data_IF_565290175639
#
_entry.id   IF_565290175639
#
_cell.length_a   1.000
_cell.length_b   1.000
_cell.length_c   1.000
_cell.angle_alpha   90.00
_cell.angle_beta   90.00
_cell.angle_gamma   90.00
#
_symmetry.space_group_name_H-M   'P 1'
#
loop_
_entity.id
_entity.type
_entity.pdbx_description
1 polymer ?
#
# COMPACT_ATOMS: atom_id res chain seq x y z
N UNK A 1 -44.27 22.32 -1.44
CA UNK A 1 -43.00 22.69 -1.55
C UNK A 1 -43.03 21.84 -2.60
N UNK A 2 -42.30 21.92 -3.95
CA UNK A 2 -42.20 21.44 -5.10
C UNK A 2 -40.19 21.48 -5.08
N UNK A 3 -39.98 19.82 -4.95
CA UNK A 3 -38.25 19.66 -5.03
C UNK A 3 -38.05 19.87 -6.41
N UNK A 4 -36.99 21.14 -6.78
CA UNK A 4 -36.31 20.97 -7.97
C UNK A 4 -35.43 20.43 -8.28
N UNK A 5 -35.54 19.07 -8.85
CA UNK A 5 -34.34 18.06 -9.34
C UNK A 5 -33.76 18.81 -10.60
N UNK A 6 -32.46 19.25 -10.07
CA UNK A 6 -31.44 19.77 -11.25
C UNK A 6 -31.14 18.80 -12.16
N UNK A 7 -31.34 18.66 -13.14
CA UNK A 7 -30.85 18.02 -14.10
C UNK A 7 -29.47 17.94 -15.06
N UNK A 8 -28.42 16.76 -14.67
CA UNK A 8 -27.19 16.80 -14.67
C UNK A 8 -26.87 17.93 -16.47
N UNK A 9 -27.85 17.69 -17.49
CA UNK A 9 -28.17 17.89 -18.80
C UNK A 9 -27.94 19.55 -18.67
N UNK A 10 -28.51 20.06 -17.83
CA UNK A 10 -28.88 21.79 -17.66
C UNK A 10 -27.48 22.30 -17.57
N UNK A 11 -26.56 22.15 -16.57
CA UNK A 11 -25.33 22.03 -16.36
C UNK A 11 -24.04 22.51 -17.71
N UNK A 12 -24.37 21.48 -18.65
CA UNK A 12 -23.84 21.45 -19.35
C UNK A 12 -24.03 22.93 -20.63
N UNK A 13 -24.93 23.34 -20.49
CA UNK A 13 -25.53 24.29 -21.66
C UNK A 13 -25.44 26.44 -21.22
N UNK A 14 -24.73 25.87 -19.79
CA UNK A 14 -25.01 26.86 -19.46
C UNK A 14 -23.23 28.06 -19.40
N UNK A 15 -22.24 26.84 -20.12
CA UNK A 15 -21.04 27.53 -20.52
C UNK A 15 -20.44 27.77 -21.77
N UNK A 16 -21.53 28.18 -22.46
CA UNK A 16 -21.26 28.18 -24.06
C UNK A 16 -21.66 29.59 -24.25
N UNK A 17 -22.42 30.28 -23.66
CA UNK A 17 -22.85 31.57 -23.73
C UNK A 17 -21.88 32.58 -22.98
N UNK A 18 -20.86 33.22 -23.04
CA UNK A 18 -20.05 34.31 -23.04
C UNK A 18 -18.55 34.36 -23.23
N UNK A 19 -18.58 34.88 -24.48
CA UNK A 19 -16.79 35.23 -24.97
C UNK A 19 -17.07 35.48 -26.21
N UNK A 20 -17.80 35.99 -27.29
CA UNK A 20 -17.52 36.65 -28.54
C UNK A 20 -16.44 38.25 -28.10
N UNK A 21 -15.01 38.09 -28.53
CA UNK A 21 -14.16 39.29 -28.38
C UNK A 21 -13.55 38.88 -29.69
N UNK A 22 -13.30 39.50 -30.61
CA UNK A 22 -12.72 39.80 -32.00
C UNK A 22 -11.54 40.33 -31.67
N UNK A 23 -10.54 40.18 -31.71
CA UNK A 23 -9.28 39.97 -31.90
C UNK A 23 -8.49 39.78 -32.98
N UNK A 24 -8.29 41.24 -33.83
CA UNK A 24 -7.38 41.15 -34.87
C UNK A 24 -5.96 40.19 -35.14
N UNK A 25 -5.59 40.17 -36.34
CA UNK A 25 -4.62 39.18 -36.73
C UNK A 25 -3.14 39.92 -36.30
N UNK A 26 -2.76 38.61 -36.08
CA UNK A 26 -0.72 39.05 -36.38
C UNK A 26 -0.93 37.53 -37.01
N UNK A 27 -0.34 37.72 -37.73
CA UNK A 27 0.35 36.15 -38.34
C UNK A 27 1.71 35.28 -37.76
N UNK A 28 1.46 34.48 -36.30
CA UNK A 28 2.63 33.85 -35.82
C UNK A 28 3.20 32.93 -36.45
N UNK A 29 4.22 32.77 -37.61
CA UNK A 29 4.61 31.39 -38.26
C UNK A 29 4.87 30.82 -36.79
N UNK A 30 4.17 30.00 -36.60
CA UNK A 30 4.41 28.40 -35.50
C UNK A 30 5.67 27.70 -36.54
N UNK A 31 7.01 27.69 -36.04
CA UNK A 31 7.83 26.97 -36.08
C UNK A 31 7.72 25.58 -35.78
N UNK A 32 7.51 24.62 -36.74
CA UNK A 32 6.89 23.30 -35.79
C UNK A 32 8.06 22.71 -35.32
N UNK A 33 8.34 22.52 -34.01
CA UNK A 33 9.76 22.07 -33.09
C UNK A 33 9.68 20.86 -33.40
N UNK A 34 10.87 20.12 -34.37
CA UNK A 34 10.94 18.66 -34.54
C UNK A 34 10.64 17.79 -33.09
N UNK A 35 10.11 16.64 -33.42
CA UNK A 35 10.01 16.12 -32.37
C UNK A 35 11.33 15.25 -31.74
N UNK A 36 12.12 15.90 -30.36
CA UNK A 36 13.17 14.82 -30.27
C UNK A 36 12.72 13.62 -30.44
N UNK A 37 13.88 12.68 -30.64
CA UNK A 37 13.15 10.98 -30.64
C UNK A 37 13.30 11.14 -29.60
N UNK A 38 12.45 10.17 -28.87
CA UNK A 38 12.12 9.62 -27.51
C UNK A 38 12.45 8.27 -27.69
N UNK A 39 13.84 7.91 -26.81
CA UNK A 39 14.17 6.78 -26.78
C UNK A 39 13.28 5.70 -26.88
N UNK A 40 13.65 4.48 -27.45
CA UNK A 40 12.84 3.60 -27.82
C UNK A 40 12.77 2.75 -26.64
N UNK A 41 11.24 2.86 -25.94
CA UNK A 41 10.68 2.77 -24.81
C UNK A 41 10.39 1.17 -25.48
N UNK A 42 10.95 0.12 -25.41
CA UNK A 42 9.99 -1.59 -25.54
C UNK A 42 9.11 -1.35 -26.50
N UNK A 43 8.90 -1.68 -27.21
CA UNK A 43 7.46 -1.61 -27.86
C UNK A 43 6.41 -2.05 -26.84
N UNK A 44 5.59 -1.36 -26.17
CA UNK A 44 4.33 -2.00 -25.17
C UNK A 44 3.27 -3.25 -25.81
N UNK A 45 3.24 -2.93 -27.25
CA UNK A 45 2.97 -3.72 -28.13
C UNK A 45 3.01 -4.89 -27.71
N UNK A 46 4.27 -5.55 -28.24
CA UNK A 46 5.72 -6.20 -28.16
C UNK A 46 5.02 -7.01 -26.77
N UNK A 47 5.14 -6.66 -25.61
CA UNK A 47 4.97 -6.87 -24.41
C UNK A 47 3.25 -7.47 -24.10
N UNK A 48 2.28 -7.16 -24.71
CA UNK A 48 1.01 -7.30 -25.06
C UNK A 48 0.78 -8.48 -25.20
N UNK A 49 1.49 -8.53 -26.75
CA UNK A 49 1.26 -9.39 -27.64
C UNK A 49 1.75 -10.50 -26.88
N UNK A 50 2.80 -10.60 -26.77
CA UNK A 50 3.40 -12.10 -25.76
C UNK A 50 2.35 -12.79 -24.64
N UNK A 51 1.86 -11.70 -23.62
CA UNK A 51 0.84 -12.11 -23.14
C UNK A 51 -0.13 -12.72 -23.49
N UNK A 52 -0.69 -12.08 -24.44
CA UNK A 52 -1.95 -12.35 -25.38
C UNK A 52 -1.77 -13.44 -25.61
N UNK A 53 -0.65 -14.04 -26.39
CA UNK A 53 -0.06 -14.97 -26.75
C UNK A 53 -0.21 -16.50 -26.08
N UNK A 54 0.58 -15.92 -25.15
CA UNK A 54 0.49 -16.59 -23.45
C UNK A 54 -0.79 -17.39 -22.95
N UNK A 55 -1.74 -16.85 -23.12
CA UNK A 55 -3.11 -16.81 -22.51
C UNK A 55 -3.83 -17.78 -23.69
N UNK A 56 -3.76 -17.49 -24.93
CA UNK A 56 -4.25 -18.50 -25.85
C UNK A 56 -3.94 -19.73 -26.06
N UNK A 57 -2.67 -20.17 -25.57
CA UNK A 57 -2.09 -21.13 -25.21
C UNK A 57 -2.27 -21.91 -24.34
N UNK A 58 -3.32 -21.09 -23.38
CA UNK A 58 -3.59 -22.17 -22.46
C UNK A 58 -2.35 -21.74 -21.26
N UNK A 59 -1.67 -20.85 -21.29
CA UNK A 59 -0.76 -20.70 -19.70
C UNK A 59 -1.10 -20.35 -18.57
N UNK A 60 -0.77 -20.88 -17.56
CA UNK A 60 -0.37 -20.72 -16.34
C UNK A 60 -0.73 -19.27 -15.55
N UNK A 61 -1.69 -18.63 -14.70
CA UNK A 61 -0.95 -17.56 -14.01
C UNK A 61 0.41 -17.44 -13.77
N UNK A 62 1.30 -18.06 -13.65
CA UNK A 62 2.66 -18.24 -13.17
C UNK A 62 3.60 -17.91 -14.54
N UNK A 63 3.31 -18.71 -15.67
CA UNK A 63 4.10 -18.40 -16.62
C UNK A 63 3.88 -16.71 -16.89
N UNK A 64 2.42 -16.74 -17.05
CA UNK A 64 2.15 -15.16 -17.31
C UNK A 64 3.04 -14.00 -16.30
N UNK A 65 2.69 -14.58 -15.43
CA UNK A 65 3.86 -13.68 -14.57
C UNK A 65 4.71 -13.58 -14.77
N UNK A 66 5.70 -14.32 -15.20
CA UNK A 66 7.05 -14.87 -15.70
C UNK A 66 7.29 -13.93 -17.00
N UNK A 67 6.25 -13.63 -17.79
CA UNK A 67 6.70 -12.25 -18.98
C UNK A 67 6.32 -11.03 -18.09
N UNK A 68 6.90 -10.54 -17.08
CA UNK A 68 6.73 -9.51 -17.08
C UNK A 68 7.82 -9.53 -16.12
N UNK A 69 8.54 -7.99 -16.27
CA UNK A 69 9.93 -8.03 -15.29
C UNK A 69 9.46 -7.81 -13.97
N UNK A 70 10.09 -8.56 -12.90
CA UNK A 70 9.66 -8.47 -11.89
C UNK A 70 10.06 -7.20 -10.87
N UNK A 71 9.67 -6.45 -10.16
CA UNK A 71 10.76 -5.60 -9.10
C UNK A 71 11.63 -5.85 -8.14
N UNK A 72 10.83 -7.39 -7.98
CA UNK A 72 12.11 -8.09 -6.91
C UNK A 72 11.16 -9.48 -7.05
N UNK A 73 12.91 -10.34 -7.04
CA UNK A 73 12.78 -11.80 -6.79
C UNK A 73 13.01 -12.76 -6.02
N UNK A 74 13.28 -11.49 -4.67
CA UNK A 74 13.58 -12.47 -3.51
C UNK A 74 12.59 -12.01 -2.05
N UNK A 75 12.51 -11.92 -1.17
CA UNK A 75 12.27 -11.47 0.11
C UNK A 75 13.14 -10.28 0.29
N UNK A 76 14.93 -10.45 0.45
CA UNK A 76 15.11 -9.06 0.27
C UNK A 76 15.44 -7.67 -0.38
N UNK A 77 15.22 -8.56 -2.01
CA UNK A 77 15.05 -7.38 -2.97
C UNK A 77 13.71 -6.50 -2.77
N UNK A 78 12.64 -7.24 -2.15
CA UNK A 78 11.31 -6.75 -2.29
C UNK A 78 11.27 -5.93 -0.94
N UNK A 79 11.69 -6.58 0.51
CA UNK A 79 11.91 -5.55 1.21
C UNK A 79 13.05 -3.86 1.18
N UNK A 80 13.88 -4.25 -0.11
CA UNK A 80 14.48 -3.15 -0.32
C UNK A 80 13.78 -2.26 -1.27
N UNK A 81 13.03 -2.78 -1.82
CA UNK A 81 11.90 -2.19 -2.88
C UNK A 81 11.07 -1.33 -2.25
N UNK A 82 10.52 -1.55 -1.35
CA UNK A 82 9.39 -1.14 -0.08
C UNK A 82 10.32 0.28 0.23
N UNK A 83 11.29 -0.16 1.17
CA UNK A 83 12.65 0.73 1.61
C UNK A 83 12.89 1.96 0.25
N UNK A 84 13.24 1.62 -0.44
CA UNK A 84 13.76 2.64 -1.59
C UNK A 84 12.08 3.52 -2.19
N UNK A 85 11.17 2.81 -2.35
CA UNK A 85 10.39 3.32 -2.24
C UNK A 85 9.77 4.36 -1.56
N UNK A 86 9.79 4.37 0.02
CA UNK A 86 9.63 5.13 0.86
C UNK A 86 10.39 6.26 0.89
N UNK A 87 11.52 6.06 0.82
CA UNK A 87 12.38 7.15 1.18
C UNK A 87 12.56 7.91 -0.23
N UNK A 88 11.73 7.61 -1.54
CA UNK A 88 11.57 8.89 -2.62
C UNK A 88 10.19 9.65 -2.19
N UNK A 89 9.07 8.26 -1.38
CA UNK A 89 8.02 9.54 -0.69
C UNK A 89 8.50 10.52 0.25
N UNK A 90 9.30 10.16 0.87
CA UNK A 90 9.53 10.89 2.40
C UNK A 90 10.39 11.60 2.10
N UNK A 91 10.87 11.83 1.17
CA UNK A 91 11.90 13.04 0.47
C UNK A 91 11.45 13.99 -0.48
N UNK A 92 9.99 13.92 -0.86
CA UNK A 92 9.77 14.35 -2.01
C UNK A 92 10.22 14.06 -3.55
N UNK A 93 10.53 12.96 -3.45
CA UNK A 93 11.26 12.56 -4.64
C UNK A 93 10.62 11.53 -5.31
N UNK A 94 9.40 11.52 -5.08
CA UNK A 94 8.42 10.36 -5.79
C UNK A 94 8.11 10.34 -6.99
N UNK A 95 8.26 9.13 -7.46
CA UNK A 95 8.04 8.87 -9.08
C UNK A 95 6.57 8.99 -9.61
N UNK A 96 6.30 8.41 -8.54
CA UNK A 96 4.20 8.08 -8.57
C UNK A 96 4.44 7.44 -10.36
N UNK A 97 4.75 6.34 -10.57
CA UNK A 97 4.79 5.89 -11.90
C UNK A 97 3.20 5.36 -12.07
N UNK A 98 2.84 6.47 -13.43
CA UNK A 98 1.76 6.04 -14.23
C UNK A 98 1.52 5.50 -15.43
N UNK A 99 1.06 4.76 -16.00
CA UNK A 99 0.43 3.43 -16.08
C UNK A 99 0.05 4.08 -17.34
N UNK A 100 0.52 4.04 -18.89
CA UNK A 100 0.18 4.06 -20.27
C UNK A 100 -1.23 3.39 -20.14
N UNK A 101 -2.38 3.93 -20.90
CA UNK A 101 -3.44 2.81 -21.34
C UNK A 101 -2.94 1.47 -22.00
N UNK A 102 -2.00 1.37 -22.50
CA UNK A 102 -1.70 -0.04 -22.91
C UNK A 102 -1.34 -0.70 -21.81
N UNK A 103 -0.12 -0.27 -21.34
CA UNK A 103 0.28 -1.12 -19.96
C UNK A 103 -1.03 -1.18 -19.12
N UNK A 104 -1.73 -0.58 -18.52
CA UNK A 104 -2.88 -0.97 -17.96
C UNK A 104 -3.96 -1.73 -18.21
N UNK A 105 -4.26 -2.01 -19.83
CA UNK A 105 -4.63 -3.13 -20.54
C UNK A 105 -3.81 -4.51 -20.14
N UNK A 106 -2.76 -4.67 -20.23
CA UNK A 106 -1.33 -5.50 -20.45
C UNK A 106 -2.08 -6.47 -18.43
N UNK A 107 -2.28 -5.74 -17.82
CA UNK A 107 -2.38 -5.97 -16.51
C UNK A 107 -4.14 -6.11 -16.22
N UNK A 108 -4.65 -6.38 -17.57
CA UNK A 108 -5.75 -7.03 -17.24
C UNK A 108 -5.95 -8.84 -17.07
N UNK A 109 -4.93 -9.68 -17.37
CA UNK A 109 -4.66 -10.72 -17.70
C UNK A 109 -3.72 -11.05 -16.78
N UNK A 110 -2.77 -10.46 -16.25
CA UNK A 110 -1.71 -10.82 -14.97
C UNK A 110 -1.41 -9.33 -14.00
N UNK A 111 -1.19 -10.16 -12.85
CA UNK A 111 -0.55 -9.02 -11.81
C UNK A 111 0.59 -9.49 -11.49
N UNK A 112 1.87 -9.01 -11.03
CA UNK A 112 3.31 -9.51 -10.41
C UNK A 112 3.59 -8.76 -9.15
N UNK A 113 2.55 -8.82 -8.51
CA UNK A 113 2.81 -8.31 -6.75
C UNK A 113 4.15 -8.59 -6.47
N UNK A 114 5.10 -7.96 -5.80
CA UNK A 114 6.20 -8.31 -5.38
C UNK A 114 5.92 -8.90 -3.87
N UNK A 115 4.99 -8.10 -3.53
CA UNK A 115 4.80 -7.54 -1.85
C UNK A 115 3.38 -7.74 -1.84
N UNK A 116 2.93 -8.77 -0.20
CA UNK A 116 1.75 -8.52 0.05
C UNK A 116 1.47 -7.12 1.65
N UNK A 117 0.50 -6.20 1.49
CA UNK A 117 0.39 -5.18 2.64
C UNK A 117 -0.93 -5.51 3.32
N UNK A 118 -0.78 -5.96 4.53
CA UNK A 118 -1.81 -6.08 5.39
C UNK A 118 -2.10 -4.18 6.24
N UNK A 119 -2.92 -3.76 5.73
CA UNK A 119 -2.85 -2.44 6.12
C UNK A 119 -4.15 -1.74 6.77
N UNK A 120 -4.51 -0.92 7.35
CA UNK A 120 -5.30 0.11 7.79
C UNK A 120 -6.21 0.71 6.36
N UNK A 121 -7.60 0.53 7.19
CA UNK A 121 -8.57 1.11 6.01
C UNK A 121 -8.47 2.48 6.08
N UNK A 122 -7.69 3.37 6.63
CA UNK A 122 -7.25 5.06 7.21
C UNK A 122 -6.85 5.43 5.99
N UNK A 123 -8.03 6.24 5.57
CA UNK A 123 -7.71 6.94 4.31
C UNK A 123 -6.57 7.80 3.98
N UNK A 124 -5.76 8.14 4.88
CA UNK A 124 -4.28 8.59 5.09
C UNK A 124 -3.59 7.68 4.57
N UNK A 125 -3.79 6.29 4.45
CA UNK A 125 -2.81 5.38 4.44
C UNK A 125 -2.80 4.46 2.72
N UNK A 126 -2.40 5.40 1.83
CA UNK A 126 -2.85 4.81 0.32
C UNK A 126 -1.12 4.27 0.07
N UNK A 127 -1.03 2.86 0.63
CA UNK A 127 -0.20 2.23 0.30
C UNK A 127 0.55 1.96 -0.41
N UNK A 128 0.24 2.01 -2.29
CA UNK A 128 1.10 2.63 -3.13
C UNK A 128 1.90 3.54 -3.37
N UNK A 129 1.20 5.06 -2.71
CA UNK A 129 2.05 6.41 -2.95
C UNK A 129 2.76 6.17 -1.77
N UNK A 130 3.02 5.90 -0.18
CA UNK A 130 3.25 5.66 0.67
C UNK A 130 4.76 4.94 -0.02
N UNK A 131 4.72 4.06 -0.92
CA UNK A 131 5.64 2.95 -1.10
C UNK A 131 6.17 3.50 -2.67
N UNK A 132 5.82 3.96 -2.97
CA UNK A 132 6.49 5.02 -4.33
C UNK A 132 6.45 3.78 -5.32
N UNK A 133 5.24 2.83 -5.63
CA UNK A 133 4.89 1.98 -6.45
C UNK A 133 3.70 1.87 -7.46
N UNK A 134 3.96 1.35 -8.62
CA UNK A 134 2.95 1.05 -9.54
C UNK A 134 1.94 0.91 -9.16
N UNK A 135 0.99 0.52 -10.48
CA UNK A 135 -0.39 -0.57 -10.44
C UNK A 135 0.41 -1.75 -10.82
N UNK A 136 -0.20 -2.97 -9.78
CA UNK A 136 0.13 -4.55 -10.00
C UNK A 136 1.34 -4.74 -9.27
N UNK A 137 1.88 -4.08 -8.54
CA UNK A 137 3.28 -3.88 -8.03
C UNK A 137 3.07 -4.76 -6.58
N UNK A 138 1.81 -4.54 -5.63
CA UNK A 138 1.15 -4.64 -4.65
C UNK A 138 0.18 -5.71 -4.63
N UNK A 139 0.16 -6.40 -3.59
CA UNK A 139 -1.25 -7.06 -3.30
C UNK A 139 -1.59 -6.46 -2.18
N UNK A 140 -2.50 -5.39 -1.67
CA UNK A 140 -2.97 -5.16 -0.61
C UNK A 140 -4.87 -5.42 -0.37
N UNK A 141 -4.21 -5.64 1.12
CA UNK A 141 -5.65 -6.28 2.19
C UNK A 141 -5.66 -4.59 2.85
N UNK A 142 -6.92 -4.74 3.17
CA UNK A 142 -7.05 -3.33 4.28
C UNK A 142 -8.07 -3.50 4.91
N UNK A 143 -8.19 -3.38 5.91
CA UNK A 143 -8.95 -3.78 7.24
C UNK A 143 -8.65 -2.41 9.10
N UNK A 144 -9.86 -2.01 9.44
CA UNK A 144 -9.51 -0.71 10.45
C UNK A 144 -8.66 -1.74 11.20
N UNK A 145 -7.67 -0.96 11.77
CA UNK A 145 -6.45 -1.75 12.73
C UNK A 145 -5.70 -2.52 11.85
N UNK A 146 -5.33 -2.92 10.92
CA UNK A 146 -4.86 -3.84 10.06
C UNK A 146 -5.07 -5.44 10.80
N UNK A 147 -6.17 -5.95 11.29
CA UNK A 147 -5.95 -7.25 12.18
C UNK A 147 -6.29 -8.51 10.82
N UNK A 148 -5.84 -9.57 11.34
CA UNK A 148 -5.99 -10.54 10.90
C UNK A 148 -7.62 -11.33 10.89
N UNK A 149 -8.10 -11.46 9.77
CA UNK A 149 -9.71 -12.14 10.05
C UNK A 149 -9.63 -12.96 8.73
N UNK A 150 -10.61 -13.67 8.66
CA UNK A 150 -10.38 -15.19 7.39
C UNK A 150 -10.93 -14.22 6.07
N UNK A 151 -11.07 -13.15 5.83
CA UNK A 151 -10.65 -12.65 4.73
C UNK A 151 -9.59 -11.84 4.67
N UNK A 152 -8.87 -11.12 5.27
CA UNK A 152 -7.77 -10.78 4.97
C UNK A 152 -6.74 -12.08 4.70
N UNK A 153 -6.58 -12.90 5.86
CA UNK A 153 -6.03 -14.12 5.66
C UNK A 153 -5.98 -15.00 4.26
N UNK A 154 -7.29 -15.16 4.11
CA UNK A 154 -7.17 -15.53 2.61
C UNK A 154 -6.76 -15.11 1.65
N UNK A 155 -6.90 -13.57 1.52
CA UNK A 155 -6.00 -12.67 0.57
C UNK A 155 -4.62 -12.77 0.66
N UNK A 156 -4.20 -12.66 1.76
CA UNK A 156 -2.57 -12.75 2.32
C UNK A 156 -2.51 -14.23 1.77
N UNK A 157 -2.73 -15.54 2.05
CA UNK A 157 -2.19 -16.86 1.58
C UNK A 157 -2.31 -16.68 -0.11
N UNK A 158 -3.40 -16.24 -0.66
CA UNK A 158 -3.74 -15.94 -2.17
C UNK A 158 -2.39 -15.15 -2.96
N UNK A 159 -2.28 -14.15 -1.78
CA UNK A 159 -0.91 -13.21 -2.69
C UNK A 159 0.77 -14.13 -2.57
N UNK A 160 0.78 -15.39 -1.39
CA UNK A 160 1.51 -16.27 -1.34
C UNK A 160 1.72 -16.83 -2.20
N UNK A 161 0.57 -17.68 -2.12
CA UNK A 161 0.44 -18.81 -3.08
C UNK A 161 0.51 -18.82 -4.42
N UNK A 162 -0.72 -17.71 -5.18
CA UNK A 162 -0.86 -18.09 -6.27
C UNK A 162 0.14 -16.54 -6.93
N UNK A 163 0.24 -15.88 -6.35
CA UNK A 163 1.08 -14.25 -7.35
C UNK A 163 2.45 -14.54 -6.72
N UNK A 164 2.84 -15.54 -5.88
CA UNK A 164 4.50 -15.46 -5.35
C UNK A 164 4.99 -14.19 -5.02
N UNK A 165 3.89 -13.18 -4.41
CA UNK A 165 5.11 -12.12 -3.62
C UNK A 165 6.02 -12.69 -2.59
N UNK A 166 6.84 -11.73 -2.85
CA UNK A 166 8.33 -12.39 -1.71
C UNK A 166 7.91 -11.87 -0.14
N UNK A 167 7.37 -10.93 0.01
CA UNK A 167 7.38 -10.35 1.67
C UNK A 167 5.91 -10.48 1.91
N UNK A 168 5.51 -10.29 3.05
CA UNK A 168 4.15 -9.74 3.80
C UNK A 168 4.45 -8.82 4.91
N UNK A 169 4.03 -7.60 4.55
CA UNK A 169 4.09 -7.02 5.43
C UNK A 169 3.01 -6.19 6.63
N UNK A 170 2.74 -6.38 7.87
CA UNK A 170 2.24 -5.83 8.69
C UNK A 170 2.24 -3.89 9.10
N UNK A 171 1.37 -3.35 8.32
CA UNK A 171 1.79 -2.03 8.16
C UNK A 171 0.46 -1.36 9.82
N UNK A 172 0.86 -0.91 10.29
CA UNK A 172 0.60 -0.37 11.40
C UNK A 172 0.45 1.19 10.89
N UNK A 173 0.09 2.63 11.31
CA UNK A 173 -0.05 3.94 10.83
C UNK A 173 -0.31 4.86 12.64
N UNK A 174 0.63 6.21 12.08
CA UNK A 174 0.10 6.82 13.17
C UNK A 174 -1.03 7.32 13.60
N UNK A 175 -1.47 7.64 14.85
CA UNK A 175 -2.81 7.94 14.75
C UNK A 175 -3.90 6.92 14.49
N UNK A 176 -3.90 5.76 14.49
CA UNK A 176 -4.70 4.32 14.52
C UNK A 176 -6.02 4.52 15.07
N UNK A 177 -7.30 4.83 14.86
CA UNK A 177 -8.58 4.94 14.88
C UNK A 177 -8.90 4.08 15.83
N UNK A 178 -8.79 2.97 15.25
CA UNK A 178 -9.10 1.46 15.48
C UNK A 178 -8.47 1.02 17.16
N UNK A 179 -7.27 1.23 16.75
CA UNK A 179 -5.99 1.05 18.15
C UNK A 179 -6.65 1.81 18.99
N UNK A 180 -6.66 3.22 18.83
CA UNK A 180 -7.33 4.28 19.69
C UNK A 180 -8.53 3.64 20.27
N UNK A 181 -9.41 3.51 19.72
CA UNK A 181 -10.92 3.13 20.16
C UNK A 181 -10.51 1.31 20.71
N UNK A 182 -9.85 0.55 20.61
CA UNK A 182 -9.51 -0.45 21.49
C UNK A 182 -8.72 -0.30 23.16
N UNK A 183 -7.89 1.04 23.32
CA UNK A 183 -7.49 1.53 24.57
C UNK A 183 -8.53 2.42 25.76
N UNK A 184 -9.80 2.51 24.53
CA UNK A 184 -11.44 3.07 25.78
C UNK A 184 -11.86 1.82 26.79
N UNK A 185 -11.67 2.13 27.62
CA UNK A 185 -12.59 1.62 29.02
C UNK A 185 -13.68 0.29 28.51
N UNK A 186 -13.69 -0.77 29.17
CA UNK A 186 -14.98 -1.06 28.33
C UNK A 186 -16.29 -0.98 27.99
N UNK A 187 -17.01 -0.14 28.94
CA UNK A 187 -17.74 0.03 29.24
C UNK A 187 -18.34 1.40 27.48
N UNK A 188 -17.19 1.92 27.51
CA UNK A 188 -17.63 2.99 26.15
C UNK A 188 -17.54 1.45 24.81
N UNK A 189 -16.43 1.03 24.85
CA UNK A 189 -16.06 0.30 23.80
C UNK A 189 -17.28 -0.86 23.46
N UNK A 190 -18.41 -1.46 24.92
CA UNK A 190 -19.67 -2.04 24.75
C UNK A 190 -20.85 -1.27 24.05
N UNK A 191 -20.55 0.00 23.57
CA UNK A 191 -21.55 0.85 23.06
C UNK A 191 -21.36 1.00 21.73
N UNK A 192 -20.59 -0.21 21.60
CA UNK A 192 -20.25 -0.04 19.71
C UNK A 192 -21.19 -1.43 18.97
N UNK A 193 -21.23 -1.19 17.94
CA UNK A 193 -22.20 -2.46 17.25
C UNK A 193 -20.85 -3.69 17.44
N UNK A 194 -21.54 -4.71 17.23
CA UNK A 194 -20.97 -6.16 17.31
C UNK A 194 -19.72 -6.50 16.88
N UNK A 195 -20.04 -5.80 14.75
CA UNK A 195 -19.04 -6.22 14.28
C UNK A 195 -17.59 -5.02 14.15
N UNK A 196 -18.11 -4.00 15.64
CA UNK A 196 -16.72 -3.28 15.70
C UNK A 196 -16.24 -3.16 17.15
N UNK A 197 -17.12 -4.01 17.93
CA UNK A 197 -16.82 -4.89 18.89
C UNK A 197 -15.87 -6.30 18.67
N UNK A 198 -16.20 -6.88 17.60
CA UNK A 198 -15.65 -8.22 17.45
C UNK A 198 -14.00 -7.49 16.36
N UNK A 199 -13.82 -6.64 15.58
CA UNK A 199 -12.87 -5.89 14.99
C UNK A 199 -11.85 -5.28 16.68
N UNK A 200 -12.47 -4.66 17.21
CA UNK A 200 -11.85 -4.07 18.59
C UNK A 200 -11.31 -4.93 19.40
N UNK A 201 -11.75 -6.44 19.52
CA UNK A 201 -11.32 -7.48 20.30
C UNK A 201 -10.13 -8.11 19.59
N UNK A 202 -9.93 -8.12 18.30
CA UNK A 202 -8.46 -8.52 17.57
C UNK A 202 -7.55 -7.87 17.85
N UNK A 203 -8.04 -6.79 18.78
CA UNK A 203 -6.82 -5.49 18.72
C UNK A 203 -6.76 -5.62 20.52
N UNK A 204 -7.25 -6.17 21.19
CA UNK A 204 -7.54 -5.73 22.44
C UNK A 204 -5.99 -6.64 23.26
N UNK A 205 -5.85 -8.11 22.76
CA UNK A 205 -4.86 -8.95 23.62
C UNK A 205 -3.32 -8.04 23.41
N UNK A 206 -3.07 -7.12 22.58
CA UNK A 206 -1.62 -6.26 22.02
C UNK A 206 -1.72 -5.24 23.50
N UNK A 207 -2.41 -4.34 22.90
CA UNK A 207 -2.94 -3.41 23.54
C UNK A 207 -3.42 -3.54 24.94
N UNK A 208 -3.69 -4.32 25.88
CA UNK A 208 -3.73 -4.90 26.95
C UNK A 208 -2.38 -4.81 27.73
N UNK A 209 -1.89 -5.06 26.86
CA UNK A 209 0.02 -5.29 27.77
C UNK A 209 0.38 -4.26 27.96
N UNK A 210 0.62 -3.33 27.09
CA UNK A 210 1.62 -2.08 26.49
C UNK A 210 1.91 -1.56 28.46
N UNK A 211 2.98 -1.09 28.35
CA UNK A 211 3.49 -0.19 29.57
C UNK A 211 2.68 0.95 29.99
N UNK A 212 2.46 1.30 31.17
CA UNK A 212 2.16 2.80 31.52
C UNK A 212 3.04 3.75 30.98
N UNK A 213 2.57 4.45 30.13
CA UNK A 213 3.27 5.68 29.15
C UNK A 213 2.86 6.61 29.45
N UNK A 214 2.75 7.90 29.83
CA UNK A 214 2.54 8.86 30.03
C UNK A 214 2.47 10.21 29.15
N UNK A 215 3.23 10.31 28.28
CA UNK A 215 2.85 10.59 26.88
C UNK A 215 2.18 9.99 26.36
N UNK A 216 0.82 10.84 25.29
CA UNK A 216 0.14 10.06 25.01
C UNK A 216 0.47 9.69 23.61
N UNK A 217 1.42 10.46 22.37
CA UNK A 217 1.81 10.21 21.58
C UNK A 217 2.82 8.95 21.41
N UNK A 218 3.74 9.05 22.58
CA UNK A 218 4.40 7.46 22.92
C UNK A 218 3.52 6.26 23.02
N UNK A 219 2.43 6.60 24.09
CA UNK A 219 1.60 5.96 24.25
C UNK A 219 0.58 5.11 23.09
N UNK A 220 0.44 6.10 21.97
CA UNK A 220 -0.69 5.88 20.50
C UNK A 220 0.76 4.89 19.74
N UNK A 221 1.64 5.29 19.91
CA UNK A 221 2.95 4.37 19.14
C UNK A 221 2.98 2.93 19.50
N UNK A 222 3.30 3.10 20.52
CA UNK A 222 3.65 1.80 21.26
C UNK A 222 2.25 0.81 21.33
N UNK A 223 0.95 1.33 21.62
CA UNK A 223 -0.21 0.47 20.95
C UNK A 223 -0.11 -0.20 19.75
N UNK A 224 0.16 0.87 18.62
CA UNK A 224 0.24 0.54 17.03
C UNK A 224 1.28 -0.49 17.24
N UNK A 225 2.33 -0.53 17.24
CA UNK A 225 3.55 -0.98 17.70
C UNK A 225 2.84 -2.55 18.12
N UNK A 226 2.43 -2.49 19.53
CA UNK A 226 1.99 -3.74 19.94
C UNK A 226 0.98 -4.45 18.94
N UNK A 227 -0.09 -3.83 18.54
CA UNK A 227 -0.53 -4.37 17.52
C UNK A 227 -0.06 -4.79 16.45
N UNK A 228 0.78 -4.61 15.46
CA UNK A 228 1.64 -4.88 14.08
C UNK A 228 2.53 -6.23 15.13
N UNK A 229 2.94 -6.33 16.20
CA UNK A 229 3.55 -7.29 16.44
C UNK A 229 2.74 -8.67 17.28
N UNK A 230 1.27 -8.26 17.50
CA UNK A 230 0.32 -9.63 16.99
C UNK A 230 0.20 -9.59 16.08
N UNK A 231 -0.25 -9.13 15.25
CA UNK A 231 -0.45 -9.72 13.93
C UNK A 231 0.39 -10.41 12.65
N UNK A 232 1.86 -9.74 12.94
CA UNK A 232 2.72 -10.76 12.79
C UNK A 232 3.14 -12.20 12.96
N UNK A 233 2.97 -12.01 14.49
CA UNK A 233 3.05 -13.48 15.09
C UNK A 233 1.46 -14.48 15.14
N UNK A 234 0.60 -13.69 14.53
CA UNK A 234 -0.18 -14.67 14.27
C UNK A 234 -0.20 -14.53 12.74
N UNK A 235 0.59 -14.26 11.99
CA UNK A 235 0.32 -14.51 10.97
C UNK A 235 1.55 -15.90 10.98
N UNK A 236 2.66 -15.81 11.78
CA UNK A 236 3.70 -16.53 11.76
C UNK A 236 3.17 -18.25 12.38
N UNK A 237 1.54 -17.96 12.42
CA UNK A 237 1.35 -19.39 13.63
C UNK A 237 0.48 -20.10 12.25
N UNK A 238 0.02 -19.36 11.28
CA UNK A 238 -0.64 -20.04 10.05
C UNK A 238 0.46 -21.22 9.19
N UNK A 239 -0.06 -22.06 9.33
CA UNK A 239 0.73 -23.36 8.85
C UNK A 239 1.43 -23.08 7.60
N UNK A 240 0.73 -22.81 6.73
CA UNK A 240 1.00 -22.19 5.40
C UNK A 240 2.12 -21.23 5.15
N UNK A 241 1.95 -20.09 6.23
CA UNK A 241 2.86 -18.64 5.99
C UNK A 241 4.36 -19.76 6.88
N UNK A 242 4.28 -20.75 7.85
CA UNK A 242 5.06 -21.06 8.22
C UNK A 242 6.43 -21.49 7.07
N UNK A 243 5.54 -22.97 6.42
CA UNK A 243 5.89 -23.41 5.39
C UNK A 243 6.47 -22.85 4.20
N UNK A 244 6.12 -21.50 4.30
CA UNK A 244 6.86 -20.61 2.95
C UNK A 244 7.82 -19.67 3.73
N UNK A 245 7.99 -19.09 4.85
CA UNK A 245 9.30 -19.04 5.72
C UNK A 245 10.20 -19.82 5.48
N UNK A 246 9.82 -21.19 5.77
CA UNK A 246 10.82 -21.92 6.09
C UNK A 246 11.36 -22.51 5.17
N UNK A 247 10.93 -22.25 3.85
CA UNK A 247 11.24 -22.70 2.50
C UNK A 247 12.32 -20.96 1.67
N UNK A 248 11.95 -20.50 2.75
CA UNK A 248 13.05 -18.94 2.12
C UNK A 248 12.20 -18.39 0.92
N UNK A 249 10.74 -18.85 0.84
CA UNK A 249 10.46 -17.97 -0.64
C UNK A 249 9.15 -16.61 0.09
N UNK A 250 9.19 -16.25 0.99
CA UNK A 250 8.91 -14.90 2.03
C UNK A 250 9.25 -14.51 3.19
N UNK A 251 9.30 -13.28 3.11
CA UNK A 251 9.51 -12.56 4.39
C UNK A 251 8.33 -12.22 5.18
N UNK A 252 7.86 -12.01 6.23
CA UNK A 252 6.95 -11.98 7.05
C UNK A 252 7.20 -10.66 8.17
N UNK A 253 7.32 -9.45 8.16
CA UNK A 253 7.55 -8.41 8.67
C UNK A 253 6.63 -7.22 9.10
N UNK A 254 6.81 -6.71 10.30
CA UNK A 254 5.82 -5.03 10.59
C UNK A 254 6.77 -3.81 10.06
N UNK A 255 5.84 -3.28 10.25
CA UNK A 255 6.01 -1.86 10.09
C UNK A 255 5.29 -0.60 10.39
N UNK A 256 5.63 0.09 10.63
CA UNK A 256 4.92 1.72 11.21
C UNK A 256 5.40 2.86 10.24
N UNK A 257 4.02 3.30 9.62
CA UNK A 257 3.75 4.92 8.88
C UNK A 257 3.74 5.73 9.59
N UNK A 258 3.98 7.04 9.89
CA UNK A 258 4.19 7.98 10.72
C UNK A 258 3.97 8.94 9.59
N UNK A 259 2.46 8.86 10.00
CA UNK A 259 1.57 10.37 8.58
C UNK A 259 2.51 11.24 8.31
N UNK A 260 2.66 12.23 9.79
CA UNK A 260 3.15 13.16 9.71
C UNK A 260 4.59 13.44 8.90
N UNK A 261 5.88 12.25 8.44
CA UNK A 261 6.34 12.36 8.11
C UNK A 261 6.88 12.35 6.87
N UNK A 262 5.57 10.85 6.67
CA UNK A 262 6.11 10.22 5.48
C UNK A 262 6.59 9.20 5.58
N UNK A 263 7.52 8.98 6.44
CA UNK A 263 8.49 8.07 6.78
C UNK A 263 7.55 6.56 7.24
N UNK A 264 8.34 5.49 6.90
CA UNK A 264 8.06 4.14 7.02
C UNK A 264 9.05 3.42 7.86
N UNK A 265 8.86 2.73 9.13
CA UNK A 265 9.98 2.36 10.14
C UNK A 265 9.35 0.60 9.95
N UNK A 266 10.81 -0.04 9.52
CA UNK A 266 10.51 -1.18 9.38
C UNK A 266 11.37 -2.07 10.34
N UNK A 267 10.32 -3.49 11.05
CA UNK A 267 10.49 -4.30 11.76
C UNK A 267 10.53 -5.39 11.06
N UNK A 268 12.33 -5.58 10.89
CA UNK A 268 12.68 -7.29 9.93
C UNK A 268 12.96 -8.58 10.68
N UNK A 269 13.38 -7.94 12.45
CA UNK A 269 13.18 -9.19 13.01
C UNK A 269 12.29 -8.85 14.35
N UNK A 270 11.79 -9.96 14.68
CA UNK A 270 11.28 -10.17 16.15
C UNK A 270 12.01 -9.37 17.20
N UNK A 271 13.31 -8.89 17.11
CA UNK A 271 14.11 -8.07 18.00
C UNK A 271 13.40 -6.60 17.58
N UNK A 272 14.02 -5.85 16.42
CA UNK A 272 13.39 -4.69 15.94
C UNK A 272 12.06 -4.62 16.41
N UNK A 273 10.98 -5.29 16.23
CA UNK A 273 9.62 -5.70 16.87
C UNK A 273 9.73 -5.03 18.10
N UNK A 274 10.64 -5.67 19.16
CA UNK A 274 10.70 -5.59 20.78
C UNK A 274 11.02 -3.92 20.90
N UNK A 275 12.77 -3.92 20.14
CA UNK A 275 13.22 -2.40 20.06
C UNK A 275 12.41 -1.27 19.67
N UNK A 276 11.35 -1.36 18.68
CA UNK A 276 10.24 -0.13 18.57
C UNK A 276 10.22 0.47 19.03
N UNK A 277 9.17 -0.48 20.40
CA UNK A 277 8.54 0.21 22.02
C UNK A 277 9.22 1.05 22.49
N UNK A 278 10.87 1.22 22.87
CA UNK A 278 11.45 1.29 23.41
C UNK A 278 12.21 2.83 23.08
N UNK A 279 12.09 3.14 21.66
CA UNK A 279 12.66 4.25 21.24
C UNK A 279 11.74 5.30 20.85
N UNK A 280 11.43 6.26 22.53
CA UNK A 280 10.82 7.44 22.13
C UNK A 280 11.60 8.53 20.96
N UNK A 281 10.89 8.72 19.75
CA UNK A 281 11.11 9.79 18.94
C UNK A 281 12.75 10.14 19.11
N UNK A 282 13.92 9.44 18.42
CA UNK A 282 15.11 9.15 18.29
C UNK A 282 15.17 9.22 16.37
N UNK A 283 14.86 10.22 15.75
CA UNK A 283 15.58 10.36 14.58
C UNK A 283 16.77 10.76 14.00
N UNK A 284 17.68 10.12 15.12
CA UNK A 284 18.88 10.02 14.70
C UNK A 284 19.19 8.44 13.90
N UNK A 285 18.25 7.46 14.13
CA UNK A 285 18.60 6.05 13.35
C UNK A 285 18.69 6.36 12.10
N UNK A 286 17.82 7.12 11.13
CA UNK A 286 17.68 7.39 10.29
C UNK A 286 18.48 8.20 9.15
N UNK A 287 19.81 8.68 9.75
CA UNK A 287 21.01 9.04 8.95
C UNK A 287 21.76 8.08 9.03
N UNK A 288 22.11 6.89 9.35
CA UNK A 288 22.97 5.59 9.14
C UNK A 288 22.61 4.71 8.39
N UNK A 289 21.01 4.96 7.43
CA UNK A 289 21.09 3.99 6.40
C UNK A 289 20.99 5.19 4.88
N UNK A 290 21.24 6.45 5.21
CA UNK A 290 21.67 7.46 3.79
C UNK A 290 23.33 7.20 3.35
N UNK A 291 23.80 6.48 4.14
CA UNK A 291 25.42 6.45 3.78
C UNK A 291 25.57 5.26 2.97
#
# INVERSE_FOLDING_TARGET
MSENKINRRDVCKSLLALGGIALSGASVTAQQATPTPTPALLDPILQDQRIADAVKSGATMEEIAKLRDPVAGSPQEAIRALKTGNSRFFSGSARRPELSAAERRSQILAQTPFAVILSCSDSRVPTEIVFDQGLGTLFITRVAGNVIETGTLGSIEYGIGHLKSHVVVVLGHEGCGAVKAALLPPEVRARETENIQALLNSILPAVSKIPKIRDEKAKMREAVVANVRLQVQNLKKVKFVQDAIASNKIAVIGAYYEITSGAVDFFETDEDLRLATNSGSDCSRWRSHLA
#
